data_IF_527316664059
#
_entry.id   IF_527316664059
#
_cell.length_a   1.000
_cell.length_b   1.000
_cell.length_c   1.000
_cell.angle_alpha   90.00
_cell.angle_beta   90.00
_cell.angle_gamma   90.00
#
_symmetry.space_group_name_H-M   'P 1'
#
loop_
_entity.id
_entity.type
_entity.pdbx_description
1 polymer ?
#
# COMPACT_ATOMS: atom_id res chain seq x y z
N UNK A 1 12.88 -23.34 -48.05
CA UNK A 1 12.68 -21.91 -46.91
C UNK A 1 12.78 -22.18 -45.98
N UNK A 2 13.53 -21.52 -45.01
CA UNK A 2 13.40 -21.05 -43.58
C UNK A 2 12.45 -20.07 -43.30
N UNK A 3 11.30 -20.13 -42.58
CA UNK A 3 9.93 -19.21 -41.93
C UNK A 3 10.13 -18.79 -40.85
N UNK A 4 10.78 -17.92 -41.14
CA UNK A 4 11.15 -16.43 -39.76
C UNK A 4 9.96 -16.12 -39.31
N UNK A 5 9.90 -17.07 -38.20
CA UNK A 5 8.21 -16.10 -37.44
C UNK A 5 9.18 -15.05 -36.42
N UNK A 6 8.34 -14.00 -36.27
CA UNK A 6 8.69 -13.01 -35.37
C UNK A 6 8.17 -13.14 -33.97
N UNK A 7 8.72 -13.80 -33.46
CA UNK A 7 8.69 -14.26 -32.09
C UNK A 7 8.68 -12.99 -30.86
N UNK A 8 8.98 -11.58 -31.59
CA UNK A 8 9.03 -10.55 -30.35
C UNK A 8 7.29 -10.39 -29.59
N UNK A 9 7.06 -10.48 -28.70
CA UNK A 9 6.45 -10.88 -27.72
C UNK A 9 5.20 -9.02 -27.99
N UNK A 10 4.22 -8.72 -28.05
CA UNK A 10 3.73 -7.66 -28.39
C UNK A 10 4.22 -6.67 -27.17
N UNK A 11 4.39 -6.91 -26.07
CA UNK A 11 4.43 -6.44 -24.73
C UNK A 11 6.03 -5.71 -24.57
N UNK A 12 6.90 -6.71 -25.25
CA UNK A 12 8.26 -6.35 -26.18
C UNK A 12 8.26 -5.21 -27.38
N UNK A 13 7.81 -5.32 -28.27
CA UNK A 13 7.42 -4.09 -29.07
C UNK A 13 7.01 -2.46 -28.30
N UNK A 14 5.79 -2.99 -27.37
CA UNK A 14 5.50 -1.34 -26.78
C UNK A 14 6.22 -0.74 -25.78
N UNK A 15 7.24 -1.42 -25.36
CA UNK A 15 7.93 -1.42 -24.44
C UNK A 15 9.13 -0.41 -25.74
N UNK A 16 9.62 -0.75 -26.20
CA UNK A 16 10.66 -0.45 -27.06
C UNK A 16 9.90 0.62 -28.10
N UNK A 17 8.66 1.08 -28.40
CA UNK A 17 8.10 2.37 -28.15
C UNK A 17 8.30 3.22 -27.28
N UNK A 18 8.08 3.09 -25.73
CA UNK A 18 7.69 3.63 -25.34
C UNK A 18 9.22 4.22 -24.66
N UNK A 19 10.21 3.29 -24.77
CA UNK A 19 11.29 4.31 -24.83
C UNK A 19 12.07 4.85 -25.84
N UNK A 20 11.71 5.08 -26.66
CA UNK A 20 11.86 5.80 -28.18
C UNK A 20 11.53 6.94 -27.68
N UNK A 21 10.29 6.95 -27.31
CA UNK A 21 9.09 8.69 -27.17
C UNK A 21 9.99 8.75 -25.60
N UNK A 22 10.80 7.94 -24.73
CA UNK A 22 10.92 8.45 -23.44
C UNK A 22 11.69 9.14 -23.79
N UNK A 23 13.05 8.63 -24.68
CA UNK A 23 14.67 9.14 -24.79
C UNK A 23 14.69 10.39 -25.78
N UNK A 24 13.34 10.88 -26.44
CA UNK A 24 13.15 12.14 -27.10
C UNK A 24 12.79 13.42 -25.82
N UNK A 25 12.40 13.03 -24.99
CA UNK A 25 12.05 14.01 -24.09
C UNK A 25 12.74 14.40 -22.84
N UNK A 26 13.47 13.57 -22.62
CA UNK A 26 14.76 13.44 -21.65
C UNK A 26 16.15 14.12 -21.57
N UNK A 27 16.50 14.20 -20.73
CA UNK A 27 18.07 14.70 -20.90
C UNK A 27 19.15 13.60 -20.65
N UNK A 28 18.69 12.67 -20.12
CA UNK A 28 19.24 11.52 -19.64
C UNK A 28 18.45 10.21 -19.34
N UNK A 29 18.82 9.35 -20.03
CA UNK A 29 17.83 7.54 -19.71
C UNK A 29 18.79 6.70 -19.01
N UNK A 30 17.93 6.22 -17.64
CA UNK A 30 18.87 5.06 -17.10
C UNK A 30 17.56 3.50 -17.38
N UNK A 31 18.81 2.79 -17.97
CA UNK A 31 17.90 1.67 -18.65
C UNK A 31 18.00 0.54 -17.37
N UNK A 32 16.97 -0.04 -16.51
CA UNK A 32 17.73 -0.92 -15.50
C UNK A 32 17.55 -2.43 -15.98
N UNK A 33 18.20 -3.05 -15.73
CA UNK A 33 17.97 -4.66 -15.58
C UNK A 33 19.84 -5.72 -16.24
N UNK A 34 19.45 -6.50 -16.03
CA UNK A 34 20.86 -7.32 -15.94
C UNK A 34 21.73 -7.06 -17.46
N UNK A 35 22.86 -6.80 -16.90
CA UNK A 35 23.56 -6.90 -18.20
C UNK A 35 23.86 -8.13 -19.06
N UNK A 36 23.30 -9.16 -18.85
CA UNK A 36 23.40 -10.36 -19.47
C UNK A 36 21.48 -10.76 -20.40
N UNK A 37 21.02 -9.80 -19.90
CA UNK A 37 19.86 -9.77 -20.66
C UNK A 37 19.90 -8.71 -22.11
N UNK A 38 19.00 -9.84 -23.05
CA UNK A 38 19.39 -9.61 -24.28
C UNK A 38 18.15 -8.11 -24.39
N UNK A 39 17.04 -8.62 -24.34
CA UNK A 39 16.12 -7.71 -24.12
C UNK A 39 16.15 -6.17 -23.14
N UNK A 40 16.78 -6.32 -21.75
CA UNK A 40 17.24 -4.82 -21.47
C UNK A 40 18.30 -4.40 -22.58
N UNK A 41 19.48 -4.77 -22.84
CA UNK A 41 20.56 -4.73 -23.85
C UNK A 41 19.68 -3.55 -24.77
N UNK A 42 19.00 -4.20 -25.86
CA UNK A 42 18.01 -3.85 -26.95
C UNK A 42 17.62 -2.63 -26.51
N UNK A 43 16.81 -2.38 -25.19
CA UNK A 43 15.93 -1.16 -24.59
C UNK A 43 17.05 -0.23 -24.99
N UNK A 44 18.59 -0.52 -23.98
CA UNK A 44 19.45 0.96 -23.60
C UNK A 44 19.79 0.83 -25.15
N UNK A 45 20.16 0.39 -26.24
CA UNK A 45 20.62 0.19 -27.63
C UNK A 45 19.47 1.41 -28.20
N UNK A 46 18.30 1.12 -27.86
CA UNK A 46 17.24 1.92 -28.87
C UNK A 46 17.41 3.46 -28.33
N UNK A 47 17.53 3.34 -27.04
CA UNK A 47 17.60 4.91 -26.14
C UNK A 47 18.47 5.42 -26.66
N UNK A 48 20.04 4.77 -26.85
CA UNK A 48 21.19 5.33 -26.89
C UNK A 48 21.34 6.02 -29.11
N UNK A 49 20.55 5.02 -29.47
CA UNK A 49 20.15 5.41 -31.03
C UNK A 49 19.17 6.89 -30.73
N UNK A 50 18.65 7.38 -30.04
CA UNK A 50 17.97 8.74 -30.27
C UNK A 50 19.15 9.71 -30.03
N UNK A 51 20.31 10.06 -29.68
CA UNK A 51 21.29 10.35 -29.09
C UNK A 51 21.24 11.06 -27.54
N UNK A 52 20.39 10.05 -26.95
CA UNK A 52 20.27 10.72 -25.28
C UNK A 52 20.96 10.04 -24.70
N UNK A 53 21.83 10.73 -23.59
CA UNK A 53 22.60 9.90 -22.36
C UNK A 53 22.45 8.68 -22.12
N UNK A 54 22.57 7.22 -22.12
CA UNK A 54 21.64 6.16 -22.08
C UNK A 54 22.96 5.47 -21.25
N UNK A 55 22.51 5.33 -19.90
CA UNK A 55 22.85 4.74 -18.88
C UNK A 55 22.49 3.20 -18.51
N UNK A 56 23.05 2.03 -18.89
CA UNK A 56 22.41 0.35 -18.27
C UNK A 56 23.34 0.15 -17.10
N UNK A 57 21.72 0.26 -16.37
CA UNK A 57 22.60 -0.44 -14.81
C UNK A 57 21.65 -1.87 -14.26
N UNK A 58 22.38 -2.16 -12.92
CA UNK A 58 22.18 -3.55 -12.26
C UNK A 58 21.22 -3.10 -11.20
N UNK A 59 22.25 -1.84 -11.03
CA UNK A 59 21.90 -1.70 -8.87
C UNK A 59 21.97 0.03 -8.92
N UNK A 60 21.53 0.67 -7.94
CA UNK A 60 21.88 1.55 -7.21
C UNK A 60 23.17 2.03 -6.82
N UNK A 61 24.39 1.17 -6.65
CA UNK A 61 25.59 1.73 -6.72
C UNK A 61 26.09 2.39 -7.78
N UNK A 62 25.83 1.63 -8.79
CA UNK A 62 26.63 2.61 -10.03
C UNK A 62 26.42 3.66 -10.60
N UNK A 63 25.05 4.41 -9.99
CA UNK A 63 24.64 5.87 -9.92
C UNK A 63 26.09 6.37 -9.20
N UNK A 64 26.41 6.04 -8.64
CA UNK A 64 27.84 6.79 -7.93
C UNK A 64 28.65 6.76 -9.08
N UNK A 65 28.46 6.27 -9.75
CA UNK A 65 30.00 6.34 -10.83
C UNK A 65 29.40 7.79 -11.91
N UNK A 66 28.14 8.08 -12.01
CA UNK A 66 27.48 8.83 -12.96
C UNK A 66 27.40 10.24 -12.26
N UNK A 67 27.68 11.33 -13.13
CA UNK A 67 27.97 12.92 -13.10
C UNK A 67 26.06 13.20 -13.52
N UNK A 68 25.29 13.51 -12.45
CA UNK A 68 23.87 14.00 -13.29
C UNK A 68 23.88 15.10 -12.87
N UNK A 69 24.83 16.19 -12.82
CA UNK A 69 24.78 17.65 -12.58
C UNK A 69 24.17 18.21 -13.73
N UNK A 70 24.84 17.95 -15.44
CA UNK A 70 24.73 18.02 -16.60
C UNK A 70 22.61 17.75 -16.79
N UNK A 71 22.09 17.14 -16.20
CA UNK A 71 20.71 16.44 -16.86
C UNK A 71 19.51 17.49 -15.62
N UNK A 72 19.19 17.77 -16.34
CA UNK A 72 17.70 18.15 -15.64
C UNK A 72 16.26 17.19 -15.42
N UNK A 73 16.05 16.95 -16.66
CA UNK A 73 15.29 15.76 -16.82
C UNK A 73 15.85 14.38 -17.04
N UNK A 74 15.61 13.39 -15.99
CA UNK A 74 16.28 11.57 -16.39
C UNK A 74 14.86 11.09 -16.35
N UNK A 75 15.01 10.28 -17.76
CA UNK A 75 14.27 9.00 -17.16
C UNK A 75 14.48 7.54 -17.01
N UNK A 76 13.60 7.00 -16.65
CA UNK A 76 14.28 5.32 -15.74
C UNK A 76 13.35 4.87 -16.71
N UNK A 77 14.15 3.62 -17.37
CA UNK A 77 13.16 2.09 -18.26
C UNK A 77 13.62 1.60 -17.74
N UNK A 78 13.20 -0.12 -17.86
CA UNK A 78 13.55 -1.38 -17.37
C UNK A 78 13.08 -2.46 -18.51
N UNK A 79 13.76 -3.60 -18.20
CA UNK A 79 13.29 -4.53 -19.11
C UNK A 79 12.52 -5.58 -18.55
N UNK A 80 11.81 -6.37 -19.21
CA UNK A 80 10.56 -6.98 -18.55
C UNK A 80 11.22 -8.04 -17.74
N UNK A 81 12.17 -8.95 -17.55
CA UNK A 81 12.71 -9.51 -16.40
C UNK A 81 13.22 -8.60 -15.04
N UNK A 82 13.31 -7.18 -15.23
CA UNK A 82 13.81 -6.56 -14.04
C UNK A 82 12.16 -5.87 -13.03
N UNK A 83 12.67 -6.49 -11.74
CA UNK A 83 11.44 -6.75 -11.08
C UNK A 83 11.31 -4.96 -10.86
N UNK A 84 10.20 -4.35 -10.57
CA UNK A 84 10.03 -2.93 -10.31
C UNK A 84 10.55 -2.00 -8.93
N UNK A 85 10.45 -3.19 -8.20
CA UNK A 85 11.72 -3.01 -6.24
C UNK A 85 13.00 -1.92 -6.74
N UNK A 86 13.72 -2.65 -7.64
CA UNK A 86 14.87 -2.65 -8.53
C UNK A 86 15.00 -0.91 -9.13
N UNK A 87 13.86 -0.77 -9.23
CA UNK A 87 13.24 0.58 -10.88
C UNK A 87 13.57 1.51 -9.42
N UNK A 88 12.25 1.07 -8.46
CA UNK A 88 11.25 2.23 -7.65
C UNK A 88 12.83 2.71 -6.81
N UNK A 89 14.10 1.76 -6.36
CA UNK A 89 15.57 2.42 -5.38
C UNK A 89 16.21 2.93 -6.13
N UNK A 90 16.29 3.16 -7.38
CA UNK A 90 16.88 4.05 -8.44
C UNK A 90 16.14 5.33 -8.49
N UNK A 91 14.74 5.39 -8.97
CA UNK A 91 14.09 6.74 -9.40
C UNK A 91 14.38 7.48 -7.61
N UNK A 92 13.86 6.39 -6.72
CA UNK A 92 14.11 7.18 -5.23
C UNK A 92 15.26 7.96 -4.91
N UNK A 93 16.70 7.29 -5.30
CA UNK A 93 18.30 7.34 -5.01
C UNK A 93 17.89 8.78 -5.93
N UNK A 94 17.61 8.63 -7.56
CA UNK A 94 17.80 10.35 -8.50
C UNK A 94 16.53 11.24 -7.60
N UNK A 95 15.67 11.22 -7.05
CA UNK A 95 14.84 11.59 -6.53
C UNK A 95 15.58 12.85 -5.92
N UNK A 96 16.04 12.03 -4.70
CA UNK A 96 16.71 12.21 -3.66
C UNK A 96 18.45 13.48 -3.85
N UNK A 97 18.83 13.53 -4.56
CA UNK A 97 20.18 13.72 -5.68
C UNK A 97 19.81 14.94 -6.29
N UNK A 98 18.18 15.39 -6.96
CA UNK A 98 17.75 16.31 -8.11
C UNK A 98 16.86 17.40 -7.12
N UNK A 99 17.27 17.05 -5.65
CA UNK A 99 15.34 17.56 -4.86
C UNK A 99 15.87 19.31 -4.99
N UNK A 100 14.42 20.27 -5.15
CA UNK A 100 14.06 21.39 -5.35
C UNK A 100 14.34 22.06 -3.92
N UNK A 101 13.91 23.38 -3.86
CA UNK A 101 13.87 23.69 -2.61
C UNK A 101 14.07 23.61 -1.02
N UNK A 102 14.21 24.05 -0.32
CA UNK A 102 14.74 23.16 1.24
C UNK A 102 13.40 22.67 1.64
N UNK A 103 12.68 23.55 1.79
CA UNK A 103 11.59 23.11 2.87
C UNK A 103 10.41 22.16 1.73
N UNK A 104 10.14 22.54 0.93
CA UNK A 104 9.08 21.35 -0.20
C UNK A 104 10.03 19.93 -0.15
N UNK A 105 11.11 19.61 -0.13
CA UNK A 105 11.90 18.68 0.19
C UNK A 105 11.82 18.31 1.25
N UNK A 106 12.02 19.42 2.04
CA UNK A 106 11.86 17.97 4.00
C UNK A 106 10.60 17.54 4.07
N UNK A 107 9.61 17.95 3.17
CA UNK A 107 7.89 18.33 4.15
C UNK A 107 7.73 16.79 3.03
N UNK A 108 8.29 16.27 1.77
CA UNK A 108 8.34 15.30 1.16
C UNK A 108 9.12 14.38 1.51
N UNK A 109 10.33 14.27 1.47
CA UNK A 109 10.94 13.28 2.53
C UNK A 109 10.52 12.92 3.79
N UNK A 110 10.22 13.60 4.62
CA UNK A 110 9.43 13.01 5.77
C UNK A 110 8.24 12.24 5.91
N UNK A 111 7.50 13.07 4.66
CA UNK A 111 6.07 12.01 4.15
C UNK A 111 6.87 10.68 3.93
N UNK A 112 7.03 10.72 2.74
CA UNK A 112 7.83 9.38 2.11
C UNK A 112 8.33 8.29 3.09
N UNK A 113 9.00 8.86 4.07
CA UNK A 113 9.73 8.23 5.28
C UNK A 113 8.82 7.93 6.27
N UNK A 114 7.55 8.20 6.53
CA UNK A 114 6.48 7.95 7.01
C UNK A 114 5.85 6.85 6.17
N UNK A 115 5.75 6.82 4.82
CA UNK A 115 5.09 5.78 4.31
C UNK A 115 6.08 4.60 4.69
N UNK A 116 7.06 4.96 4.24
CA UNK A 116 8.36 4.04 4.10
C UNK A 116 8.76 3.03 5.88
N UNK A 117 8.12 3.86 6.37
CA UNK A 117 8.40 2.95 8.33
C UNK A 117 6.88 2.39 8.29
N UNK A 118 5.82 2.39 7.95
CA UNK A 118 4.43 2.22 8.45
C UNK A 118 4.04 3.20 9.09
N UNK A 119 4.42 4.24 9.92
CA UNK A 119 3.94 5.49 10.36
C UNK A 119 2.75 6.08 9.93
N UNK A 120 2.78 6.11 8.51
CA UNK A 120 1.92 6.92 7.94
C UNK A 120 0.48 6.18 7.72
N UNK A 121 0.75 4.24 7.94
CA UNK A 121 -0.86 3.58 7.75
C UNK A 121 -1.24 3.93 9.47
N UNK A 122 -0.04 3.88 10.18
CA UNK A 122 -0.51 3.91 11.94
C UNK A 122 -1.45 5.39 12.16
N UNK A 123 -1.48 6.41 11.61
CA UNK A 123 -1.92 7.60 11.78
C UNK A 123 -3.45 7.48 11.01
N UNK A 124 -3.26 6.87 9.40
CA UNK A 124 -4.63 6.41 8.83
C UNK A 124 -5.64 6.00 9.89
N UNK A 125 -5.02 4.59 10.52
CA UNK A 125 -6.04 4.02 11.38
C UNK A 125 -6.13 4.72 12.58
N UNK A 126 -6.02 5.70 13.01
CA UNK A 126 -5.93 6.59 14.39
C UNK A 126 -7.41 7.52 14.08
N UNK A 127 -6.97 7.69 12.04
CA UNK A 127 -8.13 8.67 11.74
C UNK A 127 -9.36 7.98 11.13
N UNK A 128 -9.07 6.54 10.72
CA UNK A 128 -10.36 5.51 10.72
C UNK A 128 -11.20 5.62 11.98
N UNK A 129 -10.32 5.30 13.38
CA UNK A 129 -10.85 5.43 14.02
C UNK A 129 -11.76 6.19 15.13
N UNK A 130 -10.99 7.94 14.66
CA UNK A 130 -11.77 8.60 14.80
C UNK A 130 -13.19 9.30 14.15
N UNK A 131 -13.43 8.52 12.67
CA UNK A 131 -14.39 8.39 11.63
C UNK A 131 -15.51 7.31 12.31
N UNK A 132 -14.70 6.29 12.52
CA UNK A 132 -15.33 5.40 12.81
C UNK A 132 -16.44 5.84 14.52
N UNK A 133 -15.72 5.89 15.52
CA UNK A 133 -16.32 6.65 16.46
C UNK A 133 -17.20 7.25 16.48
N UNK A 134 -17.28 8.78 15.69
CA UNK A 134 -18.33 9.78 15.36
C UNK A 134 -19.36 9.38 14.24
N UNK A 135 -19.48 8.29 13.15
CA UNK A 135 -20.43 7.61 12.70
C UNK A 135 -21.18 6.87 13.82
N UNK A 136 -20.71 6.38 14.35
CA UNK A 136 -21.29 5.23 15.73
C UNK A 136 -21.82 6.16 16.78
N UNK A 137 -22.10 7.70 16.54
CA UNK A 137 -22.25 8.79 17.49
C UNK A 137 -21.86 8.23 18.81
N UNK A 138 -20.94 7.99 19.29
CA UNK A 138 -19.88 7.51 20.51
C UNK A 138 -18.74 9.02 20.58
N UNK A 139 -18.56 9.07 22.24
CA UNK A 139 -17.81 9.95 22.45
C UNK A 139 -16.07 9.66 22.18
N UNK A 140 -15.44 10.62 21.36
CA UNK A 140 -14.18 10.58 20.45
C UNK A 140 -12.97 10.10 21.66
N UNK A 141 -12.99 8.85 22.10
CA UNK A 141 -11.64 8.13 23.34
C UNK A 141 -10.13 8.47 22.24
N UNK A 142 -9.40 9.23 23.25
CA UNK A 142 -8.29 9.25 22.64
C UNK A 142 -7.54 8.19 22.94
N UNK A 143 -7.81 7.32 23.87
CA UNK A 143 -7.09 5.80 23.90
C UNK A 143 -7.46 4.80 22.80
N UNK A 144 -8.49 5.05 21.69
CA UNK A 144 -9.24 4.19 20.92
C UNK A 144 -8.57 4.57 19.38
N UNK A 145 -8.04 5.94 19.70
CA UNK A 145 -7.24 6.24 18.29
C UNK A 145 -5.76 5.76 18.26
N UNK A 146 -5.16 5.80 19.49
CA UNK A 146 -4.26 5.28 20.02
C UNK A 146 -3.63 3.46 19.50
N UNK A 147 -5.28 3.03 20.32
CA UNK A 147 -5.17 1.28 20.14
C UNK A 147 -5.03 1.14 18.49
N UNK A 148 -5.84 1.76 18.09
CA UNK A 148 -5.96 1.33 16.05
C UNK A 148 -4.44 2.01 15.78
N UNK A 149 -4.09 3.30 16.00
CA UNK A 149 -2.86 3.42 15.52
C UNK A 149 -1.49 2.54 15.50
N UNK A 150 -1.37 1.79 17.44
CA UNK A 150 -0.41 1.21 17.73
C UNK A 150 -0.68 0.22 16.94
N UNK A 151 -1.79 -0.47 17.29
CA UNK A 151 -1.77 -2.44 16.54
C UNK A 151 -1.47 -2.03 15.49
N UNK A 152 -1.85 -1.13 14.07
CA UNK A 152 -1.97 -1.15 12.78
C UNK A 152 -0.28 -0.87 12.38
N UNK A 153 0.62 -0.15 13.35
CA UNK A 153 1.81 -0.36 13.45
C UNK A 153 2.24 -1.72 13.62
N UNK A 154 2.09 -2.17 15.15
CA UNK A 154 2.88 -3.53 15.66
C UNK A 154 2.71 -4.26 14.40
N UNK A 155 1.03 -4.56 13.64
CA UNK A 155 0.70 -5.58 12.79
C UNK A 155 1.56 -5.90 11.28
N UNK A 156 1.57 -4.49 10.90
CA UNK A 156 2.17 -4.08 9.77
C UNK A 156 3.85 -4.72 9.75
N UNK A 157 4.09 -3.89 10.86
CA UNK A 157 5.93 -4.18 10.66
C UNK A 157 6.22 -5.80 11.03
N UNK A 158 5.60 -6.06 12.36
CA UNK A 158 5.98 -8.13 12.48
C UNK A 158 5.60 -8.39 10.73
N UNK A 159 4.40 -8.66 10.39
CA UNK A 159 4.21 -9.11 9.40
C UNK A 159 5.42 -9.73 8.12
N UNK A 160 5.56 -7.97 8.05
CA UNK A 160 7.06 -7.33 7.20
C UNK A 160 8.10 -8.00 7.36
N UNK A 161 8.28 -8.26 8.86
CA UNK A 161 9.47 -8.87 9.34
C UNK A 161 9.41 -10.61 9.12
N UNK A 162 8.12 -10.64 9.62
CA UNK A 162 8.20 -12.35 8.86
C UNK A 162 8.03 -12.60 7.37
N UNK A 163 7.79 -12.01 6.98
CA UNK A 163 7.76 -12.22 5.29
C UNK A 163 8.64 -12.12 4.54
N UNK A 164 9.32 -11.05 5.40
CA UNK A 164 11.00 -10.71 4.67
C UNK A 164 11.99 -11.61 4.75
N UNK A 165 11.98 -12.61 5.89
CA UNK A 165 12.79 -13.33 6.33
C UNK A 165 12.75 -14.90 5.41
N UNK A 166 11.47 -15.33 4.98
CA UNK A 166 11.22 -16.60 4.63
C UNK A 166 11.62 -16.61 3.05
N UNK A 167 10.92 -14.85 2.45
CA UNK A 167 11.04 -15.08 1.21
C UNK A 167 12.53 -15.04 -0.22
N UNK A 168 13.75 -15.16 0.82
CA UNK A 168 14.63 -14.89 0.48
C UNK A 168 14.98 -13.27 -0.63
N UNK A 169 14.25 -13.10 -1.19
CA UNK A 169 13.85 -11.79 -2.28
C UNK A 169 12.86 -11.02 -1.91
N UNK A 170 13.58 -9.53 -2.34
CA UNK A 170 13.56 -8.23 -1.96
C UNK A 170 11.74 -8.25 -2.46
N UNK A 171 10.95 -8.08 -2.14
CA UNK A 171 9.61 -7.96 -2.88
C UNK A 171 9.16 -6.76 -2.88
N UNK A 172 9.38 -5.57 -2.02
CA UNK A 172 9.00 -4.44 -1.76
C UNK A 172 10.22 -3.15 -1.53
N UNK A 173 9.96 -1.95 -2.17
CA UNK A 173 10.76 -0.71 -2.02
C UNK A 173 11.18 -0.66 -0.29
N UNK A 174 9.99 -1.09 0.56
CA UNK A 174 10.02 -0.91 2.31
C UNK A 174 11.14 -1.98 2.44
N UNK A 175 11.32 -3.28 2.40
CA UNK A 175 12.32 -4.26 2.65
C UNK A 175 13.13 -4.02 2.91
N UNK A 176 14.24 -3.26 2.12
CA UNK A 176 15.87 -2.90 2.48
C UNK A 176 16.22 -1.89 3.68
N UNK A 177 15.12 -1.25 4.22
CA UNK A 177 15.13 -0.58 5.27
C UNK A 177 14.64 -1.17 6.43
N UNK A 178 13.73 -1.93 6.55
CA UNK A 178 13.37 -2.73 7.64
C UNK A 178 14.59 -3.98 8.11
N UNK A 179 15.23 -4.21 7.14
CA UNK A 179 16.33 -5.40 7.35
C UNK A 179 17.43 -4.86 8.01
N UNK A 180 17.94 -3.28 7.01
CA UNK A 180 18.70 -3.04 7.69
C UNK A 180 18.83 -2.35 9.55
N UNK A 181 17.30 -2.76 9.62
CA UNK A 181 17.29 -1.98 11.42
C UNK A 181 16.50 -2.55 11.85
N UNK A 182 16.40 -4.12 11.75
CA UNK A 182 15.40 -5.48 12.28
C UNK A 182 15.00 -5.16 13.66
N UNK A 183 16.19 -4.97 14.49
CA UNK A 183 15.96 -5.23 15.61
C UNK A 183 14.99 -3.92 16.45
N UNK A 184 15.66 -2.98 15.52
CA UNK A 184 14.61 -1.78 16.40
C UNK A 184 13.38 -1.86 16.01
N UNK A 185 12.98 -1.99 14.69
CA UNK A 185 11.65 -2.48 14.08
C UNK A 185 10.63 -3.33 14.78
N UNK A 186 11.39 -4.11 15.67
CA UNK A 186 10.83 -5.45 16.00
C UNK A 186 10.32 -5.20 17.61
N UNK A 187 11.27 -4.32 18.17
CA UNK A 187 11.17 -4.55 19.62
C UNK A 187 10.43 -2.64 19.44
N UNK A 188 10.10 -1.56 18.72
CA UNK A 188 9.35 -0.68 18.29
C UNK A 188 7.61 -1.81 18.00
N UNK A 189 7.55 -2.49 17.33
CA UNK A 189 6.24 -3.29 16.80
C UNK A 189 5.65 -3.91 18.46
N UNK A 190 6.69 -4.74 18.87
CA UNK A 190 6.30 -5.27 20.28
C UNK A 190 6.05 -4.23 21.36
N UNK A 191 6.48 -3.01 21.85
CA UNK A 191 6.36 -1.90 22.49
C UNK A 191 4.41 -1.51 21.84
N UNK A 192 4.26 -1.28 20.92
CA UNK A 192 3.35 -0.90 19.99
C UNK A 192 2.19 -1.81 20.37
N UNK A 193 2.65 -3.06 20.52
CA UNK A 193 1.23 -3.92 20.60
C UNK A 193 0.84 -4.01 21.85
N UNK A 194 1.78 -3.99 23.09
CA UNK A 194 2.22 -3.91 24.01
C UNK A 194 0.96 -2.56 25.15
N UNK A 195 2.02 -1.35 24.15
CA UNK A 195 0.91 -0.28 24.51
C UNK A 195 -0.59 -0.42 23.89
N UNK A 196 -0.73 -0.85 22.70
CA UNK A 196 -1.91 -0.86 22.03
C UNK A 196 -2.68 -1.83 23.01
N UNK A 197 -2.52 -3.10 23.85
CA UNK A 197 -3.09 -3.75 24.90
C UNK A 197 -3.33 -3.22 25.70
N UNK A 198 -2.71 -2.78 26.24
CA UNK A 198 -2.55 -2.14 28.04
C UNK A 198 -3.76 -0.87 28.21
N UNK A 199 -3.85 -0.05 26.51
CA UNK A 199 -4.85 1.24 26.57
C UNK A 199 -6.02 0.17 26.49
N UNK A 200 -6.57 -1.13 25.51
CA UNK A 200 -7.26 -1.52 25.06
C UNK A 200 -8.08 -2.35 26.64
N UNK A 201 -7.34 -2.52 27.59
CA UNK A 201 -7.42 -3.38 28.72
C UNK A 201 -8.10 -2.31 29.90
N UNK A 202 -7.22 -1.38 29.91
CA UNK A 202 -7.95 -0.28 30.62
C UNK A 202 -9.64 0.65 30.21
N UNK A 203 -9.83 0.18 28.81
CA UNK A 203 -11.25 0.52 28.41
C UNK A 203 -12.06 -0.62 28.64
N UNK A 204 -12.01 -1.89 28.63
CA UNK A 204 -13.00 -3.04 28.48
C UNK A 204 -11.91 -4.71 28.51
N UNK A 205 -12.34 -4.97 29.46
CA UNK A 205 -11.86 -6.56 29.51
C UNK A 205 -12.12 -7.26 27.78
N UNK A 206 -13.55 -7.19 27.74
CA UNK A 206 -13.94 -8.17 25.99
C UNK A 206 -13.36 -6.90 24.87
N UNK A 207 -12.99 -5.61 24.89
CA UNK A 207 -12.00 -5.01 23.47
C UNK A 207 -10.43 -5.71 24.15
N UNK A 208 -9.99 -5.77 25.08
CA UNK A 208 -8.75 -6.26 25.42
C UNK A 208 -8.64 -7.84 24.76
N UNK A 209 -10.15 -8.79 24.78
CA UNK A 209 -9.42 -9.92 24.59
C UNK A 209 -9.67 -9.77 23.36
N UNK A 210 -10.54 -9.13 22.29
CA UNK A 210 -10.67 -9.19 21.02
C UNK A 210 -9.55 -8.58 20.10
N UNK A 211 -8.59 -8.22 20.88
CA UNK A 211 -7.85 -7.41 20.20
C UNK A 211 -6.21 -8.40 20.56
N UNK A 212 -6.32 -8.75 21.54
CA UNK A 212 -5.28 -10.34 22.12
C UNK A 212 -5.70 -11.16 20.75
N UNK A 213 -7.09 -11.71 20.73
CA UNK A 213 -7.49 -12.77 19.54
C UNK A 213 -7.04 -12.25 18.27
N UNK A 214 -7.03 -11.39 17.71
CA UNK A 214 -6.96 -11.00 16.18
C UNK A 214 -5.46 -10.65 16.18
N UNK A 215 -4.44 -10.25 17.26
CA UNK A 215 -2.98 -10.13 17.07
C UNK A 215 -2.70 -11.20 17.46
N UNK A 216 -2.95 -12.39 17.92
CA UNK A 216 -2.55 -13.86 17.52
C UNK A 216 -3.10 -14.50 16.48
N UNK A 217 -4.12 -14.39 15.83
CA UNK A 217 -4.91 -14.90 14.71
C UNK A 217 -3.55 -14.08 13.19
N UNK A 218 -3.30 -12.94 13.71
CA UNK A 218 -2.48 -12.24 12.24
C UNK A 218 -0.51 -12.71 12.74
N UNK A 219 -0.54 -13.26 13.59
CA UNK A 219 0.80 -14.33 14.03
C UNK A 219 0.16 -15.39 13.13
N UNK A 220 -0.69 -16.06 13.90
CA UNK A 220 -0.48 -17.74 13.24
C UNK A 220 -1.23 -17.59 11.60
N UNK A 221 -1.23 -16.40 11.35
CA UNK A 221 -2.00 -16.44 9.63
C UNK A 221 -0.57 -16.98 8.48
N UNK A 222 0.56 -16.46 9.34
CA UNK A 222 2.18 -16.95 8.65
C UNK A 222 2.59 -18.83 9.03
N UNK A 223 1.48 -18.55 9.64
CA UNK A 223 1.98 -20.20 10.17
C UNK A 223 1.96 -21.72 9.55
N UNK A 224 1.88 -22.58 9.41
CA UNK A 224 1.96 -23.81 8.70
C UNK A 224 0.88 -24.71 9.63
N UNK A 225 -0.41 -24.05 9.53
CA UNK A 225 -1.36 -24.67 10.33
C UNK A 225 -1.92 -26.80 9.83
N UNK A 226 -1.56 -27.02 8.93
CA UNK A 226 -2.02 -28.19 8.34
C UNK A 226 -0.68 -28.68 7.24
N UNK A 227 0.28 -29.11 8.23
CA UNK A 227 1.70 -29.52 7.41
C UNK A 227 0.92 -30.54 6.41
N UNK A 228 1.55 -31.15 5.47
CA UNK A 228 1.26 -32.34 4.66
C UNK A 228 -0.08 -32.45 4.03
N UNK A 229 -0.84 -31.78 3.70
CA UNK A 229 -2.38 -31.30 2.90
C UNK A 229 -2.27 -30.26 1.85
N UNK A 230 -1.42 -30.76 0.66
CA UNK A 230 -1.84 -30.13 -0.88
C UNK A 230 -1.20 -28.57 -0.88
N UNK A 231 -2.25 -28.12 -1.92
CA UNK A 231 -1.55 -26.20 -2.07
C UNK A 231 -2.05 -25.52 -1.32
N UNK A 232 -2.22 -25.56 0.30
CA UNK A 232 -2.93 -25.11 0.84
C UNK A 232 -2.36 -25.24 2.20
N UNK A 233 -1.15 -24.96 2.74
CA UNK A 233 -0.43 -25.65 3.83
C UNK A 233 -1.06 -24.12 4.88
N UNK A 234 -0.98 -22.91 4.82
CA UNK A 234 -0.84 -21.60 5.58
C UNK A 234 -2.37 -21.14 5.40
N UNK A 235 -2.68 -20.56 5.88
CA UNK A 235 -4.01 -19.11 5.49
C UNK A 235 -3.57 -18.08 4.32
N UNK A 236 -2.51 -18.12 4.62
CA UNK A 236 -1.75 -17.41 3.47
C UNK A 236 -1.75 -17.59 2.25
N UNK A 237 -1.82 -18.79 2.10
CA UNK A 237 -1.97 -19.29 0.86
C UNK A 237 -3.41 -19.48 0.12
N UNK A 238 -4.49 -19.00 0.61
CA UNK A 238 -5.39 -19.05 0.00
C UNK A 238 -5.65 -17.77 -0.83
N UNK A 239 -6.23 -17.41 -1.73
CA UNK A 239 -6.19 -16.15 -2.63
C UNK A 239 -7.18 -15.54 -2.50
N UNK A 240 -6.44 -14.45 -2.29
CA UNK A 240 -7.77 -12.70 -1.41
C UNK A 240 -7.50 -12.95 -0.22
N UNK A 241 -6.99 -13.65 0.78
CA UNK A 241 -7.22 -13.94 2.09
C UNK A 241 -6.11 -12.55 2.62
N UNK A 242 -5.42 -12.11 2.35
CA UNK A 242 -4.41 -10.89 2.60
C UNK A 242 -5.04 -9.93 2.94
N UNK A 243 -6.46 -9.72 1.89
CA UNK A 243 -6.92 -8.28 1.52
C UNK A 243 -8.21 -7.99 2.96
N UNK A 244 -8.74 -9.28 2.45
CA UNK A 244 -9.96 -9.70 3.41
C UNK A 244 -9.30 -9.79 4.98
N UNK A 245 -8.43 -10.67 5.44
CA UNK A 245 -8.14 -10.51 7.09
C UNK A 245 -7.37 -9.05 7.38
N UNK A 246 -6.72 -8.43 6.51
CA UNK A 246 -6.36 -7.51 6.90
C UNK A 246 -7.49 -6.25 6.69
N UNK A 247 -8.33 -6.32 6.05
CA UNK A 247 -9.40 -5.16 6.11
C UNK A 247 -10.34 -5.68 7.05
N UNK A 248 -10.67 -6.72 7.66
CA UNK A 248 -10.99 -7.39 8.62
C UNK A 248 -10.83 -7.23 10.26
N UNK A 249 -9.36 -7.45 10.23
CA UNK A 249 -8.72 -6.60 11.43
C UNK A 249 -8.88 -5.09 11.74
N UNK A 250 -8.60 -4.03 10.73
CA UNK A 250 -8.58 -2.92 10.35
C UNK A 250 -10.39 -2.24 11.13
N UNK A 251 -11.40 -2.78 10.59
CA UNK A 251 -13.00 -2.55 10.72
C UNK A 251 -12.84 -3.11 12.08
N UNK A 252 -12.16 -4.32 12.89
CA UNK A 252 -12.43 -4.50 14.09
C UNK A 252 -11.93 -3.40 15.10
N UNK A 253 -10.43 -3.13 14.57
CA UNK A 253 -9.70 -1.95 16.04
C UNK A 253 -10.15 -0.60 15.65
N UNK A 254 -11.10 -0.53 14.43
CA UNK A 254 -11.59 1.01 14.08
C UNK A 254 -13.10 1.11 14.77
N UNK A 255 -13.72 0.25 14.12
CA UNK A 255 -15.15 0.30 14.79
C UNK A 255 -15.99 -0.55 15.62
N UNK A 256 -15.88 -1.83 16.03
CA UNK A 256 -16.05 -2.56 16.93
C UNK A 256 -15.35 -2.21 18.51
N UNK A 257 -14.04 -2.25 18.39
CA UNK A 257 -12.67 -1.62 19.36
C UNK A 257 -13.49 -0.45 20.60
N UNK A 258 -13.40 0.32 19.80
CA UNK A 258 -14.16 1.82 20.33
C UNK A 258 -15.46 1.47 20.85
N UNK A 259 -16.44 0.94 20.25
CA UNK A 259 -17.55 0.57 20.35
C UNK A 259 -17.77 0.00 21.99
N UNK A 260 -17.32 -1.31 22.14
CA UNK A 260 -16.78 -2.25 23.10
C UNK A 260 -15.43 -1.49 24.61
N UNK A 261 -14.98 -0.73 24.15
CA UNK A 261 -14.12 0.31 25.41
C UNK A 261 -15.12 1.09 25.82
N UNK A 262 -16.26 1.87 24.93
CA UNK A 262 -17.38 2.79 25.22
C UNK A 262 -18.32 2.35 25.94
N UNK A 263 -18.28 0.58 26.14
CA UNK A 263 -19.58 0.40 27.09
C UNK A 263 -20.72 -0.09 25.80
N UNK A 264 -20.71 0.67 24.72
CA UNK A 264 -21.97 0.76 24.11
C UNK A 264 -22.30 -0.27 23.31
N UNK A 265 -23.61 -1.12 23.10
CA UNK A 265 -24.22 -1.88 22.15
C UNK A 265 -23.94 -1.98 21.00
N UNK A 266 -23.64 -2.85 20.09
CA UNK A 266 -23.55 -2.74 18.57
C UNK A 266 -24.56 -2.11 17.73
N UNK A 267 -24.53 -0.97 17.31
CA UNK A 267 -25.57 -0.13 16.45
C UNK A 267 -25.45 -0.59 14.90
N UNK A 268 -26.48 0.20 14.64
CA UNK A 268 -26.27 0.12 13.21
C UNK A 268 -25.13 0.77 12.63
N UNK A 269 -24.92 2.20 13.10
CA UNK A 269 -24.14 2.97 13.56
C UNK A 269 -22.36 2.25 13.55
N UNK A 270 -22.30 1.09 14.22
CA UNK A 270 -21.18 -0.02 14.20
C UNK A 270 -20.81 -0.41 13.04
N UNK A 271 -22.47 -1.19 12.52
CA UNK A 271 -22.17 -2.09 11.30
C UNK A 271 -21.70 -0.88 10.09
N UNK A 272 -22.01 0.48 9.75
CA UNK A 272 -21.80 1.43 8.79
C UNK A 272 -19.89 1.75 9.16
N UNK A 273 -19.85 2.18 10.13
CA UNK A 273 -18.70 1.85 10.40
C UNK A 273 -17.72 0.71 10.46
N UNK A 274 -17.73 -0.01 9.97
CA UNK A 274 -17.33 -1.74 9.89
C UNK A 274 -17.28 -1.70 8.40
N UNK A 275 -17.91 -1.63 8.14
CA UNK A 275 -18.68 -1.95 6.08
C UNK A 275 -17.73 -0.56 5.52
N UNK A 276 -17.61 1.00 6.21
CA UNK A 276 -16.80 1.82 5.65
C UNK A 276 -15.15 1.02 6.13
N UNK A 277 -14.86 1.00 7.14
CA UNK A 277 -13.23 0.93 7.04
C UNK A 277 -13.16 -0.43 6.14
N UNK A 278 -13.80 -1.63 6.74
CA UNK A 278 -13.20 -2.97 5.64
C UNK A 278 -13.42 -2.12 4.08
N UNK A 279 -14.13 -1.80 3.55
CA UNK A 279 -14.15 -1.46 2.37
C UNK A 279 -13.12 -0.73 2.00
N UNK A 280 -12.95 0.30 2.29
CA UNK A 280 -11.68 0.97 2.38
C UNK A 280 -10.49 0.23 2.41
N UNK A 281 -10.00 -0.47 3.36
CA UNK A 281 -9.08 -1.08 3.52
C UNK A 281 -9.10 -2.02 2.77
N UNK A 282 -9.72 -3.11 2.11
CA UNK A 282 -9.84 -3.58 1.39
C UNK A 282 -9.67 -3.62 -0.07
N UNK A 283 -10.05 -2.27 -0.48
CA UNK A 283 -10.09 -1.82 -1.77
C UNK A 283 -8.70 -0.73 -2.15
N UNK A 284 -7.80 -0.54 -0.66
CA UNK A 284 -6.55 0.01 -0.69
C UNK A 284 -5.55 -1.38 -0.81
N UNK A 285 -5.76 -2.17 0.09
CA UNK A 285 -4.95 -3.20 -0.23
C UNK A 285 -4.91 -4.19 -1.65
N UNK A 286 -5.97 -4.39 -2.42
CA UNK A 286 -6.28 -4.90 -3.66
C UNK A 286 -5.66 -3.92 -4.60
N UNK A 287 -5.77 -2.70 -4.57
CA UNK A 287 -5.08 -1.68 -5.65
C UNK A 287 -3.77 -1.84 -5.13
N UNK A 288 -2.74 -1.94 -3.79
CA UNK A 288 -1.41 -2.28 -4.14
C UNK A 288 -0.83 -3.68 -4.60
N UNK A 289 -1.74 -4.83 -4.32
CA UNK A 289 -1.77 -5.84 -5.08
C UNK A 289 -1.58 -5.75 -6.31
N UNK A 290 -2.54 -4.96 -7.15
CA UNK A 290 -2.48 -4.65 -8.62
C UNK A 290 -1.07 -3.77 -8.95
N UNK A 291 -0.42 -3.09 -7.74
CA UNK A 291 0.98 -2.75 -8.19
C UNK A 291 1.86 -3.84 -8.46
N UNK A 292 1.86 -4.72 -6.96
CA UNK A 292 2.79 -5.58 -6.74
C UNK A 292 2.44 -6.99 -7.90
N UNK A 293 1.33 -6.69 -8.86
CA UNK A 293 1.11 -7.93 -9.12
C UNK A 293 2.24 -8.80 -10.63
N UNK A 294 3.23 -7.93 -10.42
CA UNK A 294 4.35 -8.62 -11.63
C UNK A 294 5.56 -9.42 -10.44
N UNK A 295 5.51 -8.83 -9.45
CA UNK A 295 6.49 -9.34 -7.90
C UNK A 295 5.67 -10.67 -7.58
N UNK A 296 4.89 -10.24 -7.30
CA UNK A 296 3.35 -11.72 -6.57
C UNK A 296 3.73 -12.62 -7.37
N UNK A 297 3.30 -12.35 -8.88
CA UNK A 297 3.37 -13.65 -9.90
C UNK A 297 5.06 -14.38 -10.04
N UNK A 298 5.99 -13.48 -10.09
CA UNK A 298 7.08 -13.79 -9.79
C UNK A 298 7.24 -15.04 -8.30
N UNK A 299 6.87 -14.33 -7.28
CA UNK A 299 6.93 -15.29 -6.21
C UNK A 299 5.58 -16.31 -6.13
N UNK A 300 5.00 -16.55 -7.32
CA UNK A 300 4.02 -17.53 -7.44
C UNK A 300 3.19 -17.31 -6.41
N UNK A 301 2.60 -16.51 -5.63
CA UNK A 301 2.06 -15.72 -4.73
C UNK A 301 0.09 -15.71 -5.83
N UNK A 302 -0.96 -16.19 -5.29
CA UNK A 302 -2.23 -16.25 -5.50
C UNK A 302 -2.77 -15.07 -5.07
N UNK A 303 -2.70 -13.38 -5.90
CA UNK A 303 -3.44 -12.13 -5.18
C UNK A 303 -4.75 -12.30 -6.14
N UNK A 304 -5.76 -11.43 -5.45
CA UNK A 304 -6.91 -11.39 -6.49
C UNK A 304 -6.67 -10.28 -8.10
N UNK A 305 -5.97 -9.58 -8.14
CA UNK A 305 -5.38 -9.14 -9.46
C UNK A 305 -4.60 -10.40 -10.77
N UNK A 306 -3.74 -10.96 -10.27
CA UNK A 306 -3.24 -12.41 -10.13
C UNK A 306 -4.11 -13.43 -10.73
N UNK A 307 -4.67 -13.75 -9.90
CA UNK A 307 -5.79 -14.52 -10.53
C UNK A 307 -6.78 -14.21 -11.21
N UNK A 308 -7.36 -13.48 -11.30
CA UNK A 308 -8.82 -12.64 -12.18
C UNK A 308 -8.41 -11.14 -12.99
N UNK A 309 -7.23 -10.75 -12.72
CA UNK A 309 -6.49 -10.30 -14.14
C UNK A 309 -6.56 -8.51 -13.38
N UNK A 310 -5.65 -7.77 -13.91
CA UNK A 310 -6.17 -6.16 -13.40
C UNK A 310 -7.68 -5.53 -13.83
N UNK A 311 -7.79 -5.59 -15.14
CA UNK A 311 -8.84 -4.72 -15.10
C UNK A 311 -10.14 -5.58 -14.57
N UNK A 312 -10.51 -6.49 -14.86
CA UNK A 312 -11.40 -7.21 -13.34
C UNK A 312 -10.98 -7.02 -12.41
N UNK A 313 -10.06 -6.98 -11.40
CA UNK A 313 -9.88 -6.73 -10.24
C UNK A 313 -10.53 -5.04 -9.81
N UNK A 314 -9.85 -4.32 -10.75
CA UNK A 314 -10.73 -2.52 -10.92
C UNK A 314 -12.27 -2.49 -11.14
N UNK A 315 -12.32 -3.70 -12.11
CA UNK A 315 -14.25 -3.64 -12.37
C UNK A 315 -14.61 -3.88 -10.79
N UNK A 316 -14.38 -5.01 -10.00
CA UNK A 316 -15.03 -5.68 -8.82
C UNK A 316 -14.77 -4.83 -7.59
N UNK A 317 -13.60 -4.34 -7.38
CA UNK A 317 -13.11 -2.65 -6.40
C UNK A 317 -14.40 -1.54 -6.78
N UNK A 318 -14.28 -1.14 -8.00
CA UNK A 318 -15.29 0.02 -8.29
C UNK A 318 -16.90 -0.40 -8.00
N UNK A 319 -17.01 -1.93 -8.04
CA UNK A 319 -18.56 -2.14 -7.87
C UNK A 319 -18.48 -2.38 -6.52
N UNK A 320 -17.55 -2.27 -5.43
CA UNK A 320 -17.45 -2.22 -3.75
C UNK A 320 -17.67 -0.91 -3.62
N UNK A 321 -16.90 0.18 -3.77
CA UNK A 321 -16.89 1.05 -3.67
C UNK A 321 -18.07 1.69 -4.05
N UNK A 322 -19.06 1.42 -5.38
CA UNK A 322 -20.36 1.85 -5.44
C UNK A 322 -21.76 1.86 -4.35
N UNK A 323 -21.19 0.33 -4.23
CA UNK A 323 -21.99 -0.07 -2.68
C UNK A 323 -21.91 0.23 -1.66
N UNK A 324 -20.68 0.64 -1.28
CA UNK A 324 -20.02 1.92 -0.25
C UNK A 324 -20.51 3.16 -0.20
N UNK A 325 -20.96 3.96 -1.10
CA UNK A 325 -21.09 5.16 -1.68
C UNK A 325 -22.72 5.38 -1.30
N UNK A 326 -24.07 3.95 -2.13
CA UNK A 326 -24.94 3.61 -1.33
C UNK A 326 -25.30 3.49 -0.20
N UNK A 327 -24.56 3.02 0.76
CA UNK A 327 -24.75 2.76 2.20
C UNK A 327 -24.25 4.09 2.60
N UNK A 328 -22.92 5.02 2.61
CA UNK A 328 -23.39 6.34 3.19
C UNK A 328 -24.00 7.54 2.91
N UNK A 329 -24.80 7.22 1.73
CA UNK A 329 -25.73 8.08 1.43
C UNK A 329 -27.48 7.52 2.14
N UNK A 330 -27.68 6.23 2.28
CA UNK A 330 -28.84 5.61 2.83
C UNK A 330 -28.47 6.19 4.30
N UNK A 331 -27.46 5.45 4.82
CA UNK A 331 -27.13 5.51 6.54
C UNK A 331 -27.98 6.75 7.08
N UNK A 332 -28.39 8.00 6.90
CA UNK A 332 -28.39 8.66 7.56
C UNK A 332 -29.72 8.94 7.70
N UNK A 333 -30.30 8.62 6.25
CA UNK A 333 -31.58 8.56 6.18
C UNK A 333 -32.24 7.86 6.63
N UNK A 334 -32.10 6.35 6.60
CA UNK A 334 -32.40 5.18 7.47
C UNK A 334 -31.91 5.79 9.18
N UNK A 335 -31.38 6.47 9.92
CA UNK A 335 -31.16 7.15 10.98
C UNK A 335 -30.08 5.96 11.96
N UNK A 336 -29.49 5.10 10.84
CA UNK A 336 -28.50 4.73 11.33
C UNK A 336 -26.87 5.19 11.63
N UNK A 337 -26.60 6.36 10.67
CA UNK A 337 -25.53 7.33 10.72
C UNK A 337 -25.99 9.09 11.29
N UNK A 338 -25.19 9.61 11.97
CA UNK A 338 -25.41 10.78 11.68
C UNK A 338 -24.84 11.75 10.39
N UNK A 339 -25.74 12.99 9.66
CA UNK A 339 -26.02 13.61 8.58
C UNK A 339 -24.57 13.93 8.50
N UNK A 340 -23.53 14.85 9.39
CA UNK A 340 -22.22 14.64 8.50
C UNK A 340 -21.51 13.72 8.40
N UNK A 341 -21.36 12.39 8.34
CA UNK A 341 -21.36 10.75 7.95
C UNK A 341 -21.17 11.46 6.24
N UNK A 342 -21.74 12.00 5.44
CA UNK A 342 -22.04 12.16 4.21
C UNK A 342 -20.54 12.78 3.66
N UNK A 343 -20.20 13.82 4.40
CA UNK A 343 -18.55 13.64 3.92
C UNK A 343 -17.50 13.29 4.03
N UNK A 344 -17.92 11.97 4.59
CA UNK A 344 -16.99 10.12 4.01
C UNK A 344 -16.83 9.85 2.39
N UNK A 345 -17.98 10.59 1.47
CA UNK A 345 -18.28 10.63 0.40
C UNK A 345 -16.58 10.74 -0.21
N UNK A 346 -16.37 12.02 0.05
CA UNK A 346 -14.72 12.73 0.11
C UNK A 346 -13.63 11.35 -0.25
N UNK A 347 -14.04 10.35 0.66
CA UNK A 347 -12.98 9.35 1.01
C UNK A 347 -12.99 8.92 -0.47
N UNK A 348 -14.39 8.37 -0.65
CA UNK A 348 -15.03 7.33 -1.75
C UNK A 348 -14.20 7.82 -3.05
N UNK A 349 -14.69 9.34 -3.41
CA UNK A 349 -14.18 10.36 -4.27
C UNK A 349 -12.73 10.19 -4.99
N UNK A 350 -11.53 10.57 -3.70
CA UNK A 350 -10.59 10.18 -3.54
C UNK A 350 -10.04 8.86 -3.98
N UNK A 351 -10.54 8.06 -3.54
CA UNK A 351 -9.84 6.26 -4.07
C UNK A 351 -10.59 6.17 -5.52
N UNK A 352 -11.66 7.16 -5.74
CA UNK A 352 -11.66 6.63 -7.16
C UNK A 352 -11.07 7.75 -8.16
N UNK A 353 -10.46 8.48 -7.90
CA UNK A 353 -9.23 9.19 -8.42
C UNK A 353 -8.01 7.95 -8.24
N UNK A 354 -7.40 7.83 -7.17
CA UNK A 354 -6.63 6.49 -7.28
C UNK A 354 -6.52 5.45 -8.18
N UNK A 355 -7.56 4.97 -8.77
CA UNK A 355 -7.51 4.01 -10.15
C UNK A 355 -7.05 4.47 -10.75
N UNK A 356 -7.12 5.92 -11.45
CA UNK A 356 -6.73 6.38 -12.74
C UNK A 356 -4.68 6.71 -12.22
N UNK A 357 -4.70 6.97 -11.27
CA UNK A 357 -3.42 7.10 -10.64
C UNK A 357 -2.34 5.73 -11.06
N UNK A 358 -3.33 4.61 -10.38
CA UNK A 358 -3.10 2.81 -10.79
C UNK A 358 -2.68 2.58 -12.29
N UNK A 359 -3.40 3.74 -13.23
CA UNK A 359 -3.04 2.82 -15.00
C UNK A 359 -1.80 3.93 -15.36
N UNK A 360 -1.85 5.11 -14.73
CA UNK A 360 -0.26 5.97 -15.07
C UNK A 360 1.04 5.70 -14.22
N UNK A 361 1.62 4.21 -14.63
CA UNK A 361 2.64 3.82 -13.95
C UNK A 361 3.75 4.33 -14.24
N UNK A 362 4.21 5.32 -15.49
CA UNK A 362 4.96 5.72 -15.83
C UNK A 362 5.71 7.32 -15.36
N UNK A 363 4.92 7.28 -14.29
CA UNK A 363 5.34 9.09 -13.61
C UNK A 363 5.75 8.72 -11.93
N UNK A 364 5.17 7.75 -11.11
CA UNK A 364 5.93 8.05 -9.81
C UNK A 364 6.71 7.17 -9.12
N UNK A 365 7.36 6.60 -8.16
CA UNK A 365 7.87 5.23 -7.12
C UNK A 365 6.70 4.79 -6.44
N UNK A 366 7.00 3.93 -6.58
CA UNK A 366 6.10 2.57 -6.00
C UNK A 366 6.14 3.39 -4.17
N UNK A 367 6.76 3.89 -3.62
CA UNK A 367 6.63 5.09 -2.23
C UNK A 367 5.61 5.89 -2.31
N UNK A 368 5.49 6.42 -3.77
CA UNK A 368 4.44 7.76 -3.86
C UNK A 368 3.27 7.44 -3.70
N UNK A 369 3.17 6.10 -4.75
CA UNK A 369 1.70 5.87 -5.05
C UNK A 369 1.19 4.93 -3.83
N UNK A 370 1.94 4.33 -3.28
CA UNK A 370 1.39 3.41 -1.87
C UNK A 370 1.26 4.42 -1.21
N UNK A 371 1.98 5.59 -0.49
CA UNK A 371 1.48 6.73 -0.15
C UNK A 371 -0.19 7.91 -0.28
N UNK A 372 -0.45 7.89 -1.25
CA UNK A 372 -1.45 8.22 -2.23
C UNK A 372 -2.51 7.39 -1.76
N UNK A 373 -2.26 6.11 -1.91
CA UNK A 373 -3.38 4.99 -1.49
C UNK A 373 -3.54 5.03 0.06
N UNK A 374 -2.66 5.42 0.87
CA UNK A 374 -2.89 5.41 2.43
C UNK A 374 -3.18 6.98 2.81
N UNK A 375 -3.57 7.92 1.83
CA UNK A 375 -3.87 9.30 2.04
C UNK A 375 -5.16 9.21 2.21
N UNK A 376 -5.71 8.27 1.58
CA UNK A 376 -7.36 7.52 1.45
C UNK A 376 -7.77 7.79 3.33
N UNK A 377 -6.94 7.00 3.99
CA UNK A 377 -7.47 6.61 5.51
C UNK A 377 -6.96 8.23 6.24
N UNK A 378 -6.21 9.63 5.93
CA UNK A 378 -6.21 10.83 6.38
C UNK A 378 -6.91 11.39 5.86
N UNK A 379 -7.63 11.13 4.69
CA UNK A 379 -8.59 12.30 4.12
C UNK A 379 -9.81 12.00 4.62
N UNK A 380 -10.07 10.76 5.98
CA UNK A 380 -11.31 10.15 6.09
C UNK A 380 -11.23 11.08 7.49
N UNK A 381 -10.17 10.90 8.24
CA UNK A 381 -9.81 11.90 9.75
C UNK A 381 -10.55 13.33 8.99
N UNK A 382 -9.86 13.94 8.20
CA UNK A 382 -10.14 15.48 8.37
C UNK A 382 -11.34 15.63 7.58
N UNK A 383 -12.24 15.11 6.92
CA UNK A 383 -13.62 15.06 6.70
C UNK A 383 -14.24 15.03 7.74
N UNK A 384 -14.05 14.05 8.75
CA UNK A 384 -14.48 14.27 9.81
C UNK A 384 -14.77 15.18 11.50
N UNK A 385 -12.90 16.03 10.77
CA UNK A 385 -12.60 17.04 11.89
C UNK A 385 -13.76 18.36 11.73
N UNK A 386 -14.26 18.35 10.66
CA UNK A 386 -15.14 19.56 10.27
C UNK A 386 -16.45 19.09 11.25
N UNK A 387 -16.81 18.02 11.17
CA UNK A 387 -17.93 17.32 12.39
C UNK A 387 -17.83 17.94 13.84
N UNK A 388 -16.63 17.64 13.76
CA UNK A 388 -16.17 18.15 15.75
C UNK A 388 -15.96 19.95 15.62
N UNK A 389 -16.03 20.21 14.42
CA UNK A 389 -16.03 22.15 14.63
C UNK A 389 -17.78 22.41 14.47
N UNK A 390 -18.55 21.73 14.08
CA UNK A 390 -19.92 22.27 14.19
C UNK A 390 -21.17 21.43 14.73
N UNK A 391 -20.38 20.72 15.82
CA UNK A 391 -20.87 19.86 17.00
C UNK A 391 -20.81 21.25 18.22
#
# INVERSE_FOLDING_TARGET
QAVVFNTICSSTEKRQEEIISLAAEMDALFVVGGKNSANTRRLADLARKQNTPTFHIETVKELKNVDLGPYKSIGVSAGASTPNWIIDQITDHLAEISSPTPKTAFLLKLWLWMVKTDFYSALGAGCLALAGMLLQNIPVAAASLAVASFFVYAMHVLNRLVTSKESGLIGSFREPFYLRHEKIFRLSAFASLFIALTLSLAGSILAFGLLLFISLAGGLYNMKLLPGRGRFERLRDIPGSKNFFTAFAWGIATAVLPALSAGCAFSAGTAVAFIFTFILVFTRSALSDIMDMQSDRLLGRETIPVMIGKENTQILLKIILLILLVILILSPVAGWSPTPGLFLILCVLYVWICFSLCDRRAGFSGAIIEGLLETSYIIAGFAVLGWLVFR
#
